data_IF_443679217543
#
_entry.id   IF_443679217543
#
_cell.length_a   1.000
_cell.length_b   1.000
_cell.length_c   1.000
_cell.angle_alpha   90.00
_cell.angle_beta   90.00
_cell.angle_gamma   90.00
#
_symmetry.space_group_name_H-M   'P 1'
#
loop_
_entity.id
_entity.type
_entity.pdbx_description
1 polymer ?
#
# COMPACT_ATOMS: atom_id res chain seq x y z
N UNK A 1 -12.44 23.00 1.86
CA UNK A 1 -11.77 21.29 2.26
C UNK A 1 -12.75 20.19 1.11
N UNK A 2 -11.60 19.84 0.12
CA UNK A 2 -12.33 18.70 -0.91
C UNK A 2 -13.32 17.51 -0.31
N UNK A 3 -14.72 17.72 -0.69
CA UNK A 3 -15.59 16.63 -0.49
C UNK A 3 -14.71 15.31 -0.44
N UNK A 4 -14.21 15.08 -1.22
CA UNK A 4 -13.49 13.99 -1.56
C UNK A 4 -12.32 13.22 -0.19
N UNK A 5 -11.86 13.93 0.27
CA UNK A 5 -11.16 13.70 1.47
C UNK A 5 -12.08 14.15 2.67
N UNK A 6 -13.15 14.23 3.07
CA UNK A 6 -14.16 13.80 3.53
C UNK A 6 -14.04 12.39 4.30
N UNK A 7 -14.71 12.20 5.77
CA UNK A 7 -15.56 11.18 6.21
C UNK A 7 -16.18 10.19 5.52
N UNK A 8 -16.11 8.98 5.41
CA UNK A 8 -17.61 8.53 4.65
C UNK A 8 -18.76 8.12 5.77
N UNK A 9 -19.88 8.21 5.15
CA UNK A 9 -20.86 8.17 5.92
C UNK A 9 -20.75 6.47 6.59
N UNK A 10 -20.75 5.88 7.65
CA UNK A 10 -20.85 4.63 8.11
C UNK A 10 -22.02 3.53 7.50
N UNK A 11 -22.65 3.54 6.72
CA UNK A 11 -23.56 2.73 6.41
C UNK A 11 -22.75 2.16 4.75
N UNK A 12 -22.45 3.76 3.71
CA UNK A 12 -21.83 3.47 3.22
C UNK A 12 -20.64 2.90 3.19
N UNK A 13 -19.79 3.04 3.90
CA UNK A 13 -18.30 2.82 4.25
C UNK A 13 -18.48 1.10 4.41
N UNK A 14 -19.53 0.56 5.59
CA UNK A 14 -19.43 -0.97 5.40
C UNK A 14 -20.22 -1.34 4.52
N UNK A 15 -21.21 -0.99 3.91
CA UNK A 15 -21.48 -1.58 2.17
C UNK A 15 -20.99 -1.60 1.41
N UNK A 16 -19.58 -0.73 1.26
CA UNK A 16 -18.58 -1.12 -0.22
C UNK A 16 -17.40 -2.11 0.81
N UNK A 17 -17.49 -2.17 1.83
CA UNK A 17 -16.48 -3.04 2.30
C UNK A 17 -17.05 -4.41 1.80
N UNK A 18 -18.05 -4.44 2.58
CA UNK A 18 -19.10 -6.07 2.21
C UNK A 18 -19.42 -6.60 1.02
N UNK A 19 -19.43 -5.27 -0.23
CA UNK A 19 -19.65 -5.61 -1.47
C UNK A 19 -18.03 -6.18 -2.12
N UNK A 20 -16.82 -5.57 -1.74
CA UNK A 20 -15.73 -5.85 -2.05
C UNK A 20 -15.19 -7.67 -1.38
N UNK A 21 -16.29 -7.73 -0.46
CA UNK A 21 -15.89 -8.79 -0.16
C UNK A 21 -16.45 -10.04 -0.75
N UNK A 22 -17.88 -9.92 -0.80
CA UNK A 22 -18.43 -10.81 -1.72
C UNK A 22 -18.15 -10.78 -3.31
N UNK A 23 -17.66 -9.94 -3.75
CA UNK A 23 -17.15 -9.60 -5.35
C UNK A 23 -15.60 -10.23 -5.04
N UNK A 24 -14.77 -10.05 -4.38
CA UNK A 24 -13.34 -10.38 -4.83
C UNK A 24 -12.33 -10.63 -3.87
N UNK A 25 -13.67 -11.94 -2.69
CA UNK A 25 -12.69 -12.29 -1.94
C UNK A 25 -11.19 -13.39 -2.50
N UNK A 26 -11.50 -14.73 -3.55
CA UNK A 26 -10.62 -14.50 -4.37
C UNK A 26 -9.15 -14.00 -4.91
N UNK A 27 -9.02 -12.57 -4.89
CA UNK A 27 -8.08 -11.70 -5.10
C UNK A 27 -7.39 -11.61 -4.05
N UNK A 28 -7.62 -11.84 -2.97
CA UNK A 28 -6.50 -11.65 -1.95
C UNK A 28 -5.71 -12.89 -1.64
N UNK A 29 -5.88 -14.35 -2.07
CA UNK A 29 -4.87 -15.27 -1.76
C UNK A 29 -3.42 -15.06 -2.02
N UNK A 30 -3.19 -14.12 -3.17
CA UNK A 30 -1.90 -13.88 -3.65
C UNK A 30 -1.41 -12.48 -2.87
N UNK A 31 -1.80 -11.73 -2.09
CA UNK A 31 -1.54 -10.63 -0.93
C UNK A 31 -1.58 -11.43 0.00
N UNK A 32 -2.25 -12.57 0.45
CA UNK A 32 -1.60 -12.95 1.80
C UNK A 32 -0.76 -13.57 2.06
N UNK A 33 -0.68 -14.40 0.98
CA UNK A 33 0.58 -15.71 0.61
C UNK A 33 2.26 -14.39 0.63
N UNK A 34 1.83 -13.54 -0.54
CA UNK A 34 3.12 -12.54 -0.42
C UNK A 34 3.25 -11.97 1.65
N UNK A 35 2.52 -11.57 1.61
CA UNK A 35 2.31 -10.88 3.29
C UNK A 35 3.15 -11.84 4.79
N UNK A 36 2.64 -12.73 4.39
CA UNK A 36 3.11 -14.19 4.97
C UNK A 36 4.44 -14.87 4.80
N UNK A 37 4.79 -14.52 3.36
CA UNK A 37 6.11 -14.65 2.87
C UNK A 37 7.30 -13.74 3.27
N UNK A 38 6.63 -12.26 3.03
CA UNK A 38 7.58 -11.09 3.52
C UNK A 38 7.94 -10.99 4.71
N UNK A 39 6.93 -11.57 5.50
CA UNK A 39 6.99 -11.28 7.34
C UNK A 39 8.22 -12.13 7.97
N UNK A 40 8.08 -13.68 7.25
CA UNK A 40 8.90 -14.21 7.29
C UNK A 40 10.23 -14.20 6.75
N UNK A 41 10.69 -13.15 6.52
CA UNK A 41 11.98 -13.41 5.37
C UNK A 41 12.81 -11.77 6.30
N UNK A 42 13.91 -12.08 6.01
CA UNK A 42 14.52 -11.15 6.85
C UNK A 42 14.98 -10.20 5.77
N UNK A 43 14.60 -8.55 5.20
CA UNK A 43 14.72 -8.04 4.44
C UNK A 43 16.10 -7.47 4.32
N UNK A 44 17.53 -7.48 4.70
CA UNK A 44 18.73 -7.49 4.34
C UNK A 44 18.80 -8.75 3.47
N UNK A 45 18.23 -9.96 3.48
CA UNK A 45 18.49 -10.65 2.79
C UNK A 45 17.55 -10.99 1.05
N UNK A 46 17.02 -10.08 1.23
CA UNK A 46 15.82 -9.78 -0.23
C UNK A 46 16.76 -9.95 -1.45
N UNK A 47 16.66 -10.96 -1.94
CA UNK A 47 17.63 -11.30 -3.38
C UNK A 47 16.95 -11.85 -4.47
N UNK A 48 17.42 -12.41 -5.38
CA UNK A 48 16.64 -13.35 -6.55
C UNK A 48 15.72 -14.10 -6.21
N UNK A 49 16.06 -14.96 -5.08
CA UNK A 49 14.90 -15.86 -4.57
C UNK A 49 13.39 -15.28 -4.08
N UNK A 50 13.72 -14.21 -3.04
CA UNK A 50 12.50 -13.44 -2.43
C UNK A 50 12.19 -12.62 -3.98
N UNK A 51 12.33 -12.01 -4.73
CA UNK A 51 11.87 -11.21 -5.57
C UNK A 51 10.99 -12.01 -6.78
N UNK A 52 11.85 -13.38 -6.94
CA UNK A 52 10.70 -14.23 -7.82
C UNK A 52 9.50 -14.92 -6.80
N UNK A 53 9.93 -15.44 -5.46
CA UNK A 53 8.89 -15.58 -4.85
C UNK A 53 7.45 -15.10 -4.48
N UNK A 54 8.06 -13.75 -3.92
CA UNK A 54 7.42 -12.87 -2.93
C UNK A 54 6.88 -11.28 -4.51
N UNK A 55 7.74 -11.05 -4.91
CA UNK A 55 7.46 -9.42 -5.31
C UNK A 55 7.10 -9.84 -6.62
N UNK A 56 7.50 -10.58 -7.33
CA UNK A 56 6.85 -11.34 -9.00
C UNK A 56 5.24 -11.38 -8.92
N UNK A 57 4.97 -12.23 -8.04
CA UNK A 57 3.66 -12.90 -7.91
C UNK A 57 2.53 -11.80 -7.37
N UNK A 58 3.08 -10.96 -6.28
CA UNK A 58 2.79 -9.41 -5.96
C UNK A 58 2.25 -8.42 -6.70
N UNK A 59 3.28 -8.07 -6.91
CA UNK A 59 3.65 -7.14 -7.89
C UNK A 59 2.75 -6.79 -9.53
N UNK A 60 3.44 -7.91 -9.89
CA UNK A 60 2.93 -8.15 -11.48
C UNK A 60 1.87 -9.15 -11.52
N UNK A 61 0.92 -10.06 -10.89
CA UNK A 61 -0.01 -10.72 -11.24
C UNK A 61 -0.94 -9.78 -9.89
N UNK A 62 -1.23 -9.58 -9.17
CA UNK A 62 -1.91 -9.34 -7.66
C UNK A 62 -2.04 -7.85 -8.58
N UNK A 63 -0.85 -7.04 -8.22
CA UNK A 63 -0.61 -5.87 -8.45
C UNK A 63 -1.28 -5.50 -9.91
N UNK A 64 -1.09 -6.07 -10.85
CA UNK A 64 -1.17 -5.87 -11.96
C UNK A 64 -0.13 -4.78 -12.64
N UNK A 65 0.67 -5.00 -12.79
CA UNK A 65 2.27 -4.17 -12.63
C UNK A 65 2.85 -4.67 -13.55
N UNK A 66 2.73 -5.93 -14.59
CA UNK A 66 3.69 -5.97 -15.28
C UNK A 66 4.19 -6.11 -16.60
N UNK A 67 3.06 -5.04 -16.71
CA UNK A 67 3.32 -4.02 -18.26
C UNK A 67 4.51 -2.34 -17.71
N UNK A 68 4.58 -2.22 -16.62
CA UNK A 68 5.29 -0.85 -16.02
C UNK A 68 6.42 -1.37 -15.46
N UNK A 69 6.63 -2.60 -14.41
CA UNK A 69 7.87 -3.17 -13.69
C UNK A 69 8.72 -4.21 -14.47
N UNK A 70 8.20 -5.24 -15.22
CA UNK A 70 8.39 -6.68 -15.21
C UNK A 70 9.60 -7.06 -13.99
N UNK A 71 10.54 -8.38 -14.72
CA UNK A 71 10.97 -8.57 -13.47
C UNK A 71 12.21 -7.64 -13.21
N UNK A 72 13.11 -7.13 -14.35
CA UNK A 72 13.91 -6.18 -13.79
C UNK A 72 13.31 -5.00 -12.70
N UNK A 73 12.25 -4.86 -12.64
CA UNK A 73 11.90 -3.59 -11.82
C UNK A 73 11.35 -4.51 -10.38
N UNK A 74 10.92 -5.53 -10.52
CA UNK A 74 11.21 -6.03 -8.87
C UNK A 74 12.41 -6.96 -8.47
N UNK A 75 13.07 -6.96 -9.36
CA UNK A 75 14.70 -7.15 -9.16
C UNK A 75 15.46 -5.46 -8.13
N UNK A 76 14.67 -4.27 -9.00
CA UNK A 76 15.56 -3.25 -8.61
C UNK A 76 14.83 -2.95 -6.96
N UNK A 77 13.57 -3.35 -7.03
CA UNK A 77 12.95 -3.12 -5.71
C UNK A 77 13.50 -3.97 -4.47
N UNK A 78 13.99 -5.19 -4.78
CA UNK A 78 14.66 -6.15 -4.11
C UNK A 78 16.05 -5.59 -3.64
N UNK A 79 16.44 -5.26 -4.42
CA UNK A 79 17.87 -4.11 -4.50
C UNK A 79 17.47 -3.21 -3.14
N UNK A 80 16.33 -1.81 -3.83
CA UNK A 80 16.34 -1.14 -2.42
C UNK A 80 15.62 -1.68 -1.55
N UNK A 81 14.75 -2.65 -0.99
CA UNK A 81 14.72 -3.19 0.49
C UNK A 81 15.63 -3.24 1.23
N UNK A 82 16.57 -3.99 0.35
CA UNK A 82 18.07 -4.25 0.87
C UNK A 82 18.96 -3.09 1.69
N UNK A 83 18.86 -2.58 0.62
CA UNK A 83 19.78 -0.71 0.66
C UNK A 83 18.84 0.19 1.66
N UNK A 84 18.02 -0.21 2.09
CA UNK A 84 16.65 0.41 3.27
C UNK A 84 16.47 -0.65 4.47
N UNK A 85 17.09 -1.11 4.61
CA UNK A 85 16.75 -1.98 5.56
C UNK A 85 16.66 -1.44 6.86
N UNK A 86 17.50 -0.80 7.57
CA UNK A 86 17.67 -0.11 8.53
C UNK A 86 16.34 0.93 8.90
N UNK A 87 16.03 1.44 7.75
CA UNK A 87 14.64 2.42 7.89
C UNK A 87 13.29 1.64 7.99
N UNK A 88 13.64 0.73 7.36
CA UNK A 88 12.58 -0.83 7.32
C UNK A 88 12.03 -1.20 9.22
N UNK A 89 13.28 -1.23 9.74
CA UNK A 89 12.67 -1.57 10.80
C UNK A 89 12.12 -0.99 12.17
N UNK A 90 12.20 0.78 11.83
CA UNK A 90 11.55 1.53 12.46
C UNK A 90 9.44 1.12 12.33
N UNK A 91 8.96 0.58 11.04
CA UNK A 91 7.88 0.64 11.01
C UNK A 91 6.94 -1.03 10.66
N UNK A 92 8.05 -1.78 11.61
CA UNK A 92 7.45 -3.18 11.95
C UNK A 92 6.68 -3.17 13.44
N UNK A 93 6.76 -2.40 13.58
CA UNK A 93 5.45 -2.03 15.09
C UNK A 93 4.34 -1.08 14.96
N UNK A 94 4.81 0.09 14.13
CA UNK A 94 3.77 1.29 14.00
C UNK A 94 2.27 0.78 13.62
N UNK A 95 1.48 1.30 14.26
CA UNK A 95 0.08 1.06 13.34
C UNK A 95 -0.16 2.40 13.60
N UNK A 96 -1.40 2.29 11.83
CA UNK A 96 -2.05 3.82 11.50
C UNK A 96 -2.53 4.56 12.07
N UNK A 97 -3.36 3.99 13.15
CA UNK A 97 -4.12 4.75 14.73
C UNK A 97 -3.79 5.21 15.12
N UNK A 98 -2.20 4.25 15.90
CA UNK A 98 -2.10 5.04 17.01
C UNK A 98 -0.73 5.88 17.04
N UNK A 99 0.00 5.67 15.73
CA UNK A 99 1.59 6.44 15.52
C UNK A 99 1.07 7.80 15.50
N UNK A 100 2.18 8.65 15.86
CA UNK A 100 2.55 10.17 16.43
C UNK A 100 2.81 10.59 14.44
N UNK A 101 2.31 10.71 13.54
CA UNK A 101 2.51 10.67 12.16
C UNK A 101 3.74 11.84 12.19
N UNK A 102 3.55 13.09 12.62
CA UNK A 102 4.53 13.87 12.65
C UNK A 102 5.79 13.58 13.00
N UNK A 103 5.94 12.73 14.06
CA UNK A 103 7.33 12.12 14.27
C UNK A 103 7.69 10.65 13.13
N UNK A 104 7.01 10.46 12.92
CA UNK A 104 7.35 9.52 12.03
C UNK A 104 7.73 10.25 10.44
N UNK A 105 7.15 11.64 10.02
CA UNK A 105 7.15 12.46 8.65
C UNK A 105 7.94 12.06 8.09
N UNK A 106 9.62 12.66 8.52
CA UNK A 106 10.23 12.49 7.59
C UNK A 106 11.29 10.97 7.29
N UNK A 107 11.00 9.81 8.18
CA UNK A 107 11.24 8.76 7.83
C UNK A 107 10.24 8.15 6.76
N UNK A 108 9.02 8.20 6.69
CA UNK A 108 8.27 8.03 6.12
C UNK A 108 7.60 8.99 4.83
N UNK A 109 8.15 9.92 4.58
CA UNK A 109 8.50 10.79 3.66
C UNK A 109 9.65 10.48 2.44
N UNK A 110 11.15 10.13 3.01
CA UNK A 110 12.16 9.43 2.83
C UNK A 110 11.94 7.77 2.24
N UNK A 111 11.77 7.06 2.99
CA UNK A 111 11.22 5.66 2.41
C UNK A 111 10.54 5.41 1.29
N UNK A 112 8.97 6.44 1.40
CA UNK A 112 8.61 6.47 -0.23
C UNK A 112 9.24 7.08 -1.41
N UNK A 113 10.18 8.08 -0.85
CA UNK A 113 10.82 8.98 -2.01
C UNK A 113 11.83 8.05 -2.56
N UNK A 114 12.89 7.23 -1.38
CA UNK A 114 13.88 6.59 -2.43
C UNK A 114 12.85 5.62 -2.97
N UNK A 115 12.02 4.82 -2.93
CA UNK A 115 11.29 3.63 -3.42
C UNK A 115 10.84 4.24 -4.69
N UNK A 116 9.98 5.05 -4.80
CA UNK A 116 9.22 6.06 -5.60
C UNK A 116 10.48 6.53 -7.00
N UNK A 117 11.88 6.86 -6.84
CA UNK A 117 12.50 7.39 -7.21
C UNK A 117 13.51 6.08 -7.87
N UNK A 118 13.72 4.75 -7.52
CA UNK A 118 14.47 3.98 -7.75
C UNK A 118 14.24 3.77 -9.36
N UNK A 119 15.59 3.78 -9.75
CA UNK A 119 15.50 3.52 -11.53
C UNK A 119 16.11 2.40 -12.10
N UNK A 120 15.89 1.96 -12.85
CA UNK A 120 16.54 0.48 -13.84
C UNK A 120 16.43 1.29 -15.46
N UNK A 121 17.00 -0.13 -16.23
CA UNK A 121 16.94 -0.04 -17.39
C UNK A 121 16.08 -1.26 -17.42
N UNK A 122 15.25 -0.97 -18.63
CA UNK A 122 14.18 -1.58 -19.67
C UNK A 122 15.29 -2.72 -20.35
N UNK A 123 14.37 -3.91 -20.97
CA UNK A 123 15.34 -4.41 -22.05
C UNK A 123 15.60 -3.48 -23.34
N UNK A 124 15.01 -2.46 -23.49
CA UNK A 124 14.96 -2.03 -24.65
C UNK A 124 15.79 -0.93 -24.40
N UNK A 125 16.43 -0.94 -23.05
CA UNK A 125 17.53 0.24 -22.52
C UNK A 125 16.84 1.59 -22.40
N UNK A 126 15.58 1.65 -22.36
CA UNK A 126 14.63 2.77 -21.72
C UNK A 126 14.99 2.92 -20.03
N UNK A 127 15.43 4.46 -19.14
CA UNK A 127 15.35 4.49 -18.19
C UNK A 127 13.79 4.10 -17.79
N UNK A 128 13.44 3.35 -16.44
CA UNK A 128 11.64 3.30 -15.97
C UNK A 128 12.42 4.00 -14.51
N UNK A 129 11.58 4.07 -13.83
CA UNK A 129 11.06 4.16 -12.16
C UNK A 129 10.14 3.69 -11.84
N UNK A 130 10.02 2.99 -10.13
CA UNK A 130 9.79 2.10 -9.87
C UNK A 130 7.77 3.00 -10.10
N UNK A 131 7.70 4.45 -9.73
CA UNK A 131 6.91 5.50 -9.12
C UNK A 131 5.72 4.74 -8.39
N UNK A 132 4.42 5.51 -8.29
CA UNK A 132 4.00 5.82 -6.84
C UNK A 132 3.28 4.46 -6.64
N UNK A 133 2.56 3.79 -7.56
CA UNK A 133 1.67 2.64 -7.04
C UNK A 133 2.69 1.48 -6.76
N UNK A 134 3.81 1.70 -7.39
CA UNK A 134 4.37 0.20 -7.02
C UNK A 134 5.01 0.08 -5.51
N UNK A 135 5.65 1.73 -5.44
CA UNK A 135 6.08 1.90 -3.78
C UNK A 135 5.19 1.61 -2.76
N UNK A 136 3.76 1.99 -2.67
CA UNK A 136 3.07 2.03 -1.88
C UNK A 136 2.45 0.45 -2.00
N UNK A 137 2.46 -0.37 -2.96
CA UNK A 137 2.48 -1.28 -2.49
C UNK A 137 3.34 -2.63 -2.09
N UNK A 138 4.59 -2.36 -2.37
CA UNK A 138 5.66 -2.29 -1.48
C UNK A 138 5.86 -1.81 -0.09
N UNK A 139 5.57 -1.13 0.31
CA UNK A 139 5.72 -0.65 1.54
C UNK A 139 4.19 -0.96 2.12
N UNK A 140 3.19 -1.07 1.87
CA UNK A 140 2.15 -2.24 2.22
C UNK A 140 1.94 -3.06 2.62
N UNK A 141 2.79 -4.50 1.97
CA UNK A 141 3.25 -5.88 2.64
C UNK A 141 4.48 -5.50 3.23
N UNK A 142 5.22 -4.69 3.49
CA UNK A 142 6.59 -4.46 4.17
C UNK A 142 5.91 -4.05 6.09
N UNK A 143 4.90 -3.21 5.75
CA UNK A 143 4.46 -2.86 6.84
C UNK A 143 2.73 -2.52 7.26
N UNK A 144 1.86 -3.80 7.03
CA UNK A 144 0.81 -3.73 6.65
C UNK A 144 -0.10 -2.52 7.40
N UNK A 145 -0.11 -2.85 8.73
CA UNK A 145 -0.50 -1.93 9.48
C UNK A 145 -0.28 -0.56 9.53
N UNK A 146 0.55 -0.18 8.78
CA UNK A 146 1.26 1.48 8.74
C UNK A 146 0.49 2.07 7.37
N UNK A 147 1.13 1.58 6.40
CA UNK A 147 1.12 2.09 5.28
C UNK A 147 -0.04 1.45 4.28
N UNK A 148 -0.91 2.12 3.44
CA UNK A 148 -1.87 1.86 1.89
C UNK A 148 -1.69 2.12 1.12
N UNK A 149 -2.09 1.45 0.39
CA UNK A 149 -2.25 1.65 -0.88
C UNK A 149 -2.83 2.79 -1.36
N UNK A 150 -2.09 3.02 -2.78
CA UNK A 150 -1.87 4.62 -3.16
C UNK A 150 -1.79 4.46 -4.64
N UNK A 151 -2.59 3.98 -5.27
CA UNK A 151 -2.46 3.57 -6.92
C UNK A 151 -3.17 5.08 -7.12
N UNK A 152 -3.11 5.47 -9.14
CA UNK A 152 -3.38 6.53 -9.73
C UNK A 152 -5.12 6.70 -9.61
N UNK A 153 -6.09 5.81 -9.43
CA UNK A 153 -7.08 6.01 -9.12
C UNK A 153 -7.30 6.65 -8.24
N UNK A 154 -7.08 6.08 -6.81
CA UNK A 154 -7.01 6.59 -5.30
C UNK A 154 -6.38 7.81 -5.59
N UNK A 155 -5.18 8.18 -5.88
CA UNK A 155 -4.29 9.61 -5.87
C UNK A 155 -5.34 10.70 -7.23
N UNK A 156 -6.02 10.50 -7.71
CA UNK A 156 -6.89 11.23 -8.83
C UNK A 156 -8.15 11.72 -7.61
N UNK A 157 -8.79 10.30 -7.56
CA UNK A 157 -10.21 10.76 -6.84
C UNK A 157 -10.08 11.53 -5.42
N UNK A 158 -8.52 11.42 -4.89
CA UNK A 158 -7.93 12.35 -3.76
C UNK A 158 -7.78 13.76 -3.69
N UNK A 159 -6.98 13.77 -5.01
CA UNK A 159 -6.40 15.10 -5.75
C UNK A 159 -5.60 15.47 -5.52
N UNK A 160 -4.48 14.10 -4.96
CA UNK A 160 -2.73 13.86 -4.46
C UNK A 160 -2.06 13.85 -5.50
N UNK A 161 -0.71 14.70 -6.10
CA UNK A 161 0.39 14.60 -6.74
C UNK A 161 1.38 13.58 -6.28
N UNK A 162 2.34 12.95 -6.66
CA UNK A 162 3.34 11.81 -6.88
C UNK A 162 4.29 12.43 -5.89
N UNK A 163 4.66 12.28 -4.63
CA UNK A 163 5.42 13.00 -3.51
C UNK A 163 5.32 11.93 -2.34
N UNK A 164 5.87 11.94 -1.49
CA UNK A 164 6.53 11.55 0.04
C UNK A 164 5.37 12.14 0.97
N UNK A 165 5.44 13.63 0.39
CA UNK A 165 4.95 14.46 1.15
C UNK A 165 3.42 14.47 1.45
N UNK A 166 2.61 14.17 -0.03
CA UNK A 166 1.40 13.97 -0.41
C UNK A 166 0.95 12.78 0.34
N UNK A 167 1.73 11.56 -0.15
CA UNK A 167 1.59 10.52 0.89
C UNK A 167 1.42 10.72 2.38
N UNK A 168 1.98 10.96 2.50
CA UNK A 168 2.11 11.40 4.25
C UNK A 168 0.70 12.42 4.74
N UNK A 169 0.55 13.12 3.51
CA UNK A 169 -1.05 13.36 3.73
C UNK A 169 -2.67 12.69 4.18
N UNK A 170 -1.97 11.85 3.07
CA UNK A 170 -3.04 10.36 2.84
C UNK A 170 -3.09 10.13 3.78
N UNK A 171 -1.65 9.41 4.28
CA UNK A 171 -1.40 8.46 5.60
C UNK A 171 -2.61 9.30 6.87
N UNK A 172 -2.43 10.45 6.93
CA UNK A 172 -2.94 11.57 7.74
C UNK A 172 -4.52 11.40 7.99
N UNK A 173 -4.37 11.84 6.48
CA UNK A 173 -6.52 11.71 6.38
C UNK A 173 -7.02 10.48 6.70
N UNK A 174 -6.48 9.34 6.21
CA UNK A 174 -6.74 7.98 6.85
C UNK A 174 -6.76 7.37 8.25
N UNK A 175 -5.31 8.40 8.83
CA UNK A 175 -6.05 8.07 10.41
C UNK A 175 -6.68 8.75 11.21
N UNK A 176 -7.48 9.99 10.65
CA UNK A 176 -8.69 10.84 11.05
C UNK A 176 -9.80 9.93 10.72
N UNK A 177 -9.99 9.41 9.45
CA UNK A 177 -10.98 8.15 9.37
C UNK A 177 -10.97 7.05 9.82
N UNK A 178 -9.74 6.66 10.69
CA UNK A 178 -9.51 5.97 11.95
C UNK A 178 -10.70 6.26 13.02
N UNK A 179 -10.29 7.24 13.12
CA UNK A 179 -10.31 8.04 14.54
C UNK A 179 -12.37 8.01 14.62
N UNK A 180 -12.46 8.34 13.29
CA UNK A 180 -14.13 8.57 13.78
C UNK A 180 -15.10 7.58 12.75
N UNK A 181 -14.28 6.90 12.64
CA UNK A 181 -15.26 5.70 11.70
C UNK A 181 -14.77 4.33 12.71
N UNK A 182 -13.88 4.74 14.31
CA UNK A 182 -13.28 3.07 14.53
C UNK A 182 -14.41 2.23 15.08
N UNK A 183 -15.43 2.65 15.60
CA UNK A 183 -16.30 1.26 16.04
C UNK A 183 -16.86 0.54 14.70
N UNK A 184 -16.79 1.44 13.82
CA UNK A 184 -17.48 0.86 12.36
C UNK A 184 -15.99 -0.51 11.83
N UNK A 185 -14.95 0.64 11.57
CA UNK A 185 -13.91 -0.51 11.17
C UNK A 185 -13.61 -1.48 12.07
N UNK A 186 -13.78 -1.49 13.54
CA UNK A 186 -13.46 -2.49 14.42
C UNK A 186 -14.17 -3.84 14.65
N UNK A 187 -15.96 -3.46 14.02
CA UNK A 187 -17.04 -4.19 14.05
C UNK A 187 -16.42 -5.31 12.13
N UNK A 188 -15.69 -4.31 11.34
CA UNK A 188 -15.38 -5.49 9.79
C UNK A 188 -13.95 -5.64 10.10
N UNK A 189 -13.07 -5.58 10.91
CA UNK A 189 -11.70 -6.05 11.30
C UNK A 189 -12.44 -7.63 12.06
N UNK A 190 -13.24 -7.52 12.70
CA UNK A 190 -13.76 -8.60 13.84
C UNK A 190 -14.52 -9.72 12.77
N UNK A 191 -15.50 -8.82 12.21
CA UNK A 191 -16.20 -10.25 11.12
C UNK A 191 -15.15 -10.87 9.91
N UNK A 192 -14.19 -9.89 9.36
CA UNK A 192 -13.38 -10.67 8.24
C UNK A 192 -11.74 -10.73 8.49
N UNK A 193 -11.58 -10.53 10.02
CA UNK A 193 -10.41 -10.97 9.98
C UNK A 193 -8.86 -10.03 9.31
N UNK A 194 -9.57 -8.72 9.10
CA UNK A 194 -8.51 -8.11 8.24
C UNK A 194 -7.97 -6.91 9.33
N UNK A 195 -6.94 -6.29 8.47
CA UNK A 195 -6.07 -5.37 9.14
C UNK A 195 -7.39 -3.57 9.04
N UNK A 196 -7.04 -2.52 9.71
CA UNK A 196 -7.48 -1.47 9.71
C UNK A 196 -7.25 -0.97 8.51
N UNK A 197 -6.23 -0.78 8.75
CA UNK A 197 -5.99 -0.74 7.03
C UNK A 197 -6.39 -1.01 5.89
N UNK A 198 -6.35 -2.23 5.42
CA UNK A 198 -6.75 -2.98 4.58
C UNK A 198 -8.49 -3.16 4.33
N UNK A 199 -9.42 -2.79 5.25
CA UNK A 199 -10.80 -2.39 5.68
C UNK A 199 -10.70 -1.44 4.06
N UNK A 200 -9.82 -0.14 5.17
CA UNK A 200 -9.96 1.16 4.06
C UNK A 200 -9.03 1.00 2.42
N UNK A 201 -8.24 0.26 2.41
CA UNK A 201 -8.14 0.13 1.22
C UNK A 201 -8.98 -0.28 0.13
N UNK A 202 -9.76 -1.57 0.76
CA UNK A 202 -10.96 -2.08 -0.23
C UNK A 202 -11.98 -0.88 -0.10
N UNK A 203 -12.31 -0.17 0.72
CA UNK A 203 -13.74 0.74 0.34
C UNK A 203 -12.53 2.03 -0.56
N UNK A 204 -11.48 1.79 -0.62
CA UNK A 204 -11.04 3.12 -1.45
C UNK A 204 -11.03 2.32 -2.73
N UNK A 205 -10.86 0.76 -2.87
CA UNK A 205 -10.90 0.08 -4.43
C UNK A 205 -12.09 0.33 -4.51
N UNK A 206 -13.46 -0.02 -3.65
CA UNK A 206 -14.65 -0.40 -4.50
C UNK A 206 -15.11 1.79 -4.92
N UNK A 207 -14.74 2.49 -3.78
CA UNK A 207 -15.05 3.78 -4.59
C UNK A 207 -14.59 4.69 -5.55
N UNK A 208 -13.12 4.17 -5.43
CA UNK A 208 -12.31 4.81 -7.20
C UNK A 208 -12.40 4.08 -8.32
N UNK A 209 -12.49 2.86 -8.02
CA UNK A 209 -12.21 2.23 -9.66
C UNK A 209 -14.05 1.40 -9.90
N UNK A 210 -14.92 1.32 -9.20
CA UNK A 210 -16.03 0.97 -9.53
C UNK A 210 -16.71 1.82 -9.91
N UNK A 211 -16.85 3.35 -10.28
CA UNK A 211 -17.30 4.74 -10.01
C UNK A 211 -18.80 5.14 -8.97
N UNK A 212 -18.57 4.05 -7.80
CA UNK A 212 -19.87 4.29 -7.23
C UNK A 212 -18.91 5.93 -6.62
N UNK A 213 -20.69 6.51 -6.60
CA UNK A 213 -20.19 7.96 -6.34
C UNK A 213 -20.14 7.90 -4.37
#
# INVERSE_FOLDING_TARGET
MNRRMAVPDQRDFSRLVEQYENEHEDLDCIYLAALEDFKNTEVSTFGGHEVKSILHPYLLKWGRMGRVLGYRGCERIGEKLREMKLQFGDFQQPILSTIDLNQMSKKIEDVYNELLNAKWKSEKGRTKRVGPTATSKVLRIAAPDLFMIWDREIRSSYGFHDSGKEYLRFLANKQNWLKKLGTTIEKLQNEYGKSCTKIIDEYNWMRCWTGNP
#
